data_IF_032094644279
#
_entry.id   IF_032094644279
#
_cell.length_a   1.000
_cell.length_b   1.000
_cell.length_c   1.000
_cell.angle_alpha   90.00
_cell.angle_beta   90.00
_cell.angle_gamma   90.00
#
_symmetry.space_group_name_H-M   'P 1'
#
loop_
_entity.id
_entity.type
_entity.pdbx_description
1 polymer ?
#
# COMPACT_ATOMS: atom_id res chain seq x y z
N UNK A 1 3.73 13.16 -4.74
CA UNK A 1 2.57 12.93 -5.07
C UNK A 1 2.02 11.25 -4.93
N UNK A 2 1.06 10.69 -4.54
CA UNK A 2 0.88 9.85 -4.05
C UNK A 2 1.08 9.05 -5.40
N UNK A 3 1.89 7.73 -5.50
CA UNK A 3 2.16 7.19 -6.85
C UNK A 3 0.82 6.09 -7.16
N UNK A 4 0.94 5.36 -5.72
CA UNK A 4 -0.12 4.18 -5.89
C UNK A 4 0.09 3.63 -4.03
N UNK A 5 -1.46 3.01 -3.89
CA UNK A 5 -1.74 2.55 -2.61
C UNK A 5 -2.49 1.45 -2.86
N UNK A 6 -2.00 0.23 -1.22
CA UNK A 6 -2.66 -0.52 -1.40
C UNK A 6 -3.57 -0.61 0.26
N UNK A 7 -4.87 -0.36 0.38
CA UNK A 7 -5.53 0.00 1.18
C UNK A 7 -6.65 -0.71 1.75
N UNK A 8 -6.03 -1.03 3.07
CA UNK A 8 -6.49 -1.91 4.45
C UNK A 8 -6.54 -3.16 4.36
N UNK A 9 -4.78 -3.47 3.55
CA UNK A 9 -4.46 -4.96 3.42
C UNK A 9 -4.15 -5.39 5.01
N UNK A 10 -4.15 -6.80 4.98
CA UNK A 10 -3.86 -7.18 6.50
C UNK A 10 -2.53 -7.94 6.47
N UNK A 11 -1.71 -7.86 7.44
CA UNK A 11 -1.04 -8.36 7.50
C UNK A 11 -0.73 -10.04 7.85
N UNK A 12 -0.20 -10.84 7.06
CA UNK A 12 -0.15 -11.98 6.94
C UNK A 12 1.32 -12.82 8.18
N UNK A 13 2.44 -12.32 8.10
CA UNK A 13 3.60 -12.62 8.78
C UNK A 13 4.11 -11.61 9.33
N UNK A 14 5.45 -11.41 10.09
CA UNK A 14 5.91 -10.78 10.70
C UNK A 14 7.09 -11.36 11.61
N UNK A 15 8.71 -11.31 11.28
CA UNK A 15 9.78 -11.98 10.83
C UNK A 15 10.80 -11.18 11.53
N UNK A 16 10.78 -11.05 12.91
CA UNK A 16 12.04 -10.27 13.25
C UNK A 16 13.44 -10.03 12.85
N UNK A 17 13.82 -11.92 12.69
CA UNK A 17 14.90 -11.60 12.43
C UNK A 17 14.98 -12.24 11.08
N UNK A 18 14.91 -11.66 10.10
CA UNK A 18 14.72 -11.54 8.45
C UNK A 18 15.36 -10.03 8.30
N UNK A 19 15.98 -9.78 7.00
CA UNK A 19 16.00 -8.69 6.93
C UNK A 19 15.29 -7.65 6.24
N UNK A 20 14.99 -6.28 6.93
CA UNK A 20 14.14 -5.88 6.69
C UNK A 20 13.52 -5.13 5.69
N UNK A 21 12.13 -5.75 5.49
CA UNK A 21 11.54 -5.28 4.18
C UNK A 21 9.62 -5.46 4.47
N UNK A 22 9.45 -4.92 3.50
CA UNK A 22 7.79 -5.50 3.43
C UNK A 22 7.79 -6.66 1.98
N UNK A 23 7.35 -8.17 2.19
CA UNK A 23 7.05 -8.60 1.12
C UNK A 23 5.31 -8.57 1.15
N UNK A 24 5.40 -8.17 -0.39
CA UNK A 24 4.03 -8.15 -0.59
C UNK A 24 3.25 -8.97 -2.02
N UNK A 25 2.56 -9.62 -2.03
CA UNK A 25 1.75 -10.20 -3.07
C UNK A 25 2.36 -9.42 -4.37
N UNK A 26 3.07 -9.74 -4.96
CA UNK A 26 3.30 -9.29 -6.41
C UNK A 26 2.21 -8.84 -7.43
N UNK A 27 1.11 -9.24 -7.28
CA UNK A 27 0.01 -8.68 -8.18
C UNK A 27 -0.41 -7.59 -7.68
N UNK A 28 -0.71 -7.20 -6.44
CA UNK A 28 -1.07 -6.11 -5.25
C UNK A 28 -0.15 -5.16 -6.11
N UNK A 29 1.75 -5.40 -5.79
CA UNK A 29 2.42 -4.42 -6.38
C UNK A 29 2.68 -3.97 -7.75
N UNK A 30 1.71 -5.02 -8.78
CA UNK A 30 1.80 -4.34 -9.88
C UNK A 30 0.36 -3.60 -10.27
N UNK A 31 -0.68 -4.25 -9.57
CA UNK A 31 -1.69 -3.05 -9.20
C UNK A 31 -1.61 -1.80 -8.81
N UNK A 32 -0.97 -1.58 -7.65
CA UNK A 32 -0.39 -0.27 -7.22
C UNK A 32 0.67 0.63 -7.98
N UNK A 33 1.12 -0.11 -8.78
CA UNK A 33 2.68 0.55 -9.66
C UNK A 33 3.67 0.24 -8.42
N UNK A 34 4.38 -0.14 -7.32
CA UNK A 34 4.78 -0.39 -6.46
C UNK A 34 5.92 -1.79 -7.00
N UNK A 35 6.72 -1.17 -7.22
CA UNK A 35 8.41 -1.42 -8.17
C UNK A 35 9.24 -2.00 -6.66
N UNK A 36 9.90 -3.57 -7.53
CA UNK A 36 11.03 -4.58 -6.25
C UNK A 36 11.54 -3.47 -5.65
N UNK A 37 12.00 -3.35 -4.43
CA UNK A 37 12.58 -2.43 -3.65
C UNK A 37 12.54 -1.02 -3.82
N UNK A 38 11.42 -0.63 -4.17
CA UNK A 38 10.65 0.67 -3.87
C UNK A 38 10.28 1.18 -2.08
N UNK A 39 10.97 2.34 -2.02
CA UNK A 39 10.68 2.71 -0.47
C UNK A 39 8.87 2.87 -0.47
N UNK A 40 8.61 2.18 0.60
CA UNK A 40 7.30 2.49 1.30
C UNK A 40 6.96 2.80 2.49
N UNK A 41 5.50 3.83 2.30
CA UNK A 41 5.10 4.41 3.87
C UNK A 41 4.47 3.38 4.27
N UNK A 42 4.54 3.19 5.28
CA UNK A 42 3.02 1.80 5.91
C UNK A 42 2.64 2.71 7.47
N UNK A 43 0.98 2.44 6.98
CA UNK A 43 0.36 3.23 8.05
C UNK A 43 -0.51 2.19 8.54
N UNK A 44 -0.38 1.90 9.91
CA UNK A 44 -1.17 1.03 10.81
C UNK A 44 -2.19 1.99 11.18
N UNK A 45 -3.59 1.16 10.79
CA UNK A 45 -4.71 1.42 11.01
C UNK A 45 -4.84 0.68 12.38
N UNK A 46 -4.18 0.05 13.07
CA UNK A 46 -4.69 -0.89 14.21
C UNK A 46 -4.01 0.15 15.27
N UNK A 47 -2.95 0.42 14.92
CA UNK A 47 -1.94 0.98 16.38
C UNK A 47 -1.90 2.46 15.86
N UNK A 48 -1.46 2.63 14.82
CA UNK A 48 -1.62 4.52 14.64
C UNK A 48 -0.54 5.09 14.34
N UNK A 49 0.82 3.55 14.22
CA UNK A 49 2.01 3.80 13.60
C UNK A 49 2.07 3.90 12.52
N UNK A 50 3.42 4.78 11.87
CA UNK A 50 3.58 5.41 10.74
C UNK A 50 5.18 4.96 10.31
N UNK A 51 6.16 4.58 9.93
CA UNK A 51 6.94 3.80 9.29
C UNK A 51 7.22 3.68 8.02
N UNK A 52 8.59 3.51 7.71
CA UNK A 52 8.94 3.08 6.32
C UNK A 52 10.10 1.98 5.86
N UNK A 53 9.91 1.44 5.08
CA UNK A 53 10.47 0.41 4.77
C UNK A 53 11.06 0.66 3.37
N UNK A 54 11.26 -1.00 2.76
CA UNK A 54 10.78 -1.06 0.91
C UNK A 54 10.10 -2.78 0.67
N UNK A 55 9.70 -2.52 -0.38
CA UNK A 55 9.18 -3.60 -0.89
C UNK A 55 9.77 -4.99 -2.07
N UNK A 56 9.58 -5.84 -1.31
CA UNK A 56 10.15 -7.06 -2.11
C UNK A 56 8.71 -7.55 -2.47
N UNK A 57 8.74 -8.26 -3.97
CA UNK A 57 7.64 -9.53 -4.60
C UNK A 57 7.27 -10.54 -3.49
N UNK A 58 6.71 -11.37 -3.35
CA UNK A 58 6.09 -12.57 -3.13
C UNK A 58 5.27 -12.55 -4.17
N UNK A 59 5.10 -14.37 -4.57
CA UNK A 59 4.33 -14.88 -5.06
C UNK A 59 2.98 -14.64 -5.45
N UNK A 60 2.58 -14.09 -7.00
CA UNK A 60 1.53 -13.90 -7.03
C UNK A 60 0.30 -14.54 -6.59
N UNK A 61 -0.62 -13.74 -6.06
CA UNK A 61 -2.21 -14.58 -5.79
C UNK A 61 -2.16 -15.10 -4.41
N UNK A 62 -0.90 -14.96 -3.65
CA UNK A 62 -1.48 -15.90 -2.32
C UNK A 62 -1.92 -14.56 -1.18
N UNK A 63 -1.45 -13.66 -1.50
CA UNK A 63 -2.18 -12.92 -0.27
C UNK A 63 -1.11 -12.37 0.18
N UNK A 64 -0.07 -12.61 0.09
CA UNK A 64 1.17 -12.22 1.21
C UNK A 64 1.47 -10.85 1.51
N UNK A 65 1.61 -10.26 2.96
CA UNK A 65 1.85 -9.50 3.68
C UNK A 65 2.63 -9.73 4.82
N UNK A 66 3.79 -9.32 4.74
CA UNK A 66 5.08 -9.93 5.83
C UNK A 66 6.32 -8.90 5.94
N UNK A 67 5.89 -8.18 7.13
CA UNK A 67 6.81 -7.55 7.52
C UNK A 67 7.95 -8.16 7.92
N UNK A 68 9.38 -7.54 7.97
CA UNK A 68 10.57 -8.33 8.05
C UNK A 68 11.22 -7.45 8.66
N UNK A 69 12.47 -7.99 9.75
CA UNK A 69 13.39 -7.10 10.61
C UNK A 69 12.40 -6.43 11.38
N UNK A 70 13.16 -5.11 11.55
CA UNK A 70 12.67 -4.03 12.51
C UNK A 70 11.37 -3.36 12.52
N UNK A 71 10.72 -3.67 10.98
CA UNK A 71 9.76 -3.30 10.44
C UNK A 71 8.54 -4.19 11.39
N UNK A 72 9.15 -5.51 11.98
CA UNK A 72 7.85 -6.16 12.28
C UNK A 72 8.04 -6.16 14.13
N UNK A 73 8.00 -5.07 14.57
CA UNK A 73 8.18 -4.75 16.02
C UNK A 73 6.77 -3.54 16.09
N UNK A 74 6.80 -3.50 14.94
CA UNK A 74 5.56 -2.09 14.15
C UNK A 74 3.83 -2.61 14.30
N UNK A 75 4.39 -4.43 13.86
CA UNK A 75 2.98 -4.40 12.95
C UNK A 75 2.91 -6.40 13.75
N UNK A 76 1.74 -6.17 13.73
CA UNK A 76 1.66 -7.97 14.43
C UNK A 76 0.77 -8.69 13.05
N UNK A 77 0.81 -9.97 12.73
CA UNK A 77 -0.51 -10.55 12.04
C UNK A 77 -2.07 -10.78 11.94
N UNK A 78 -2.37 -10.41 10.83
CA UNK A 78 -4.08 -9.72 11.61
C UNK A 78 -3.99 -8.03 11.75
N UNK A 79 -2.84 -7.19 12.01
CA UNK A 79 -3.16 -6.01 11.54
C UNK A 79 -3.61 -5.40 10.46
N UNK A 80 -4.26 -4.34 10.21
CA UNK A 80 -4.90 -3.61 9.04
C UNK A 80 -3.94 -2.57 8.91
N UNK A 81 -3.51 -2.27 7.47
CA UNK A 81 -2.41 -1.31 7.45
C UNK A 81 -2.85 -0.90 5.94
N UNK A 82 -2.18 0.39 5.98
CA UNK A 82 -2.15 1.17 4.08
C UNK A 82 -0.58 0.98 3.76
N UNK A 83 -0.19 0.72 2.76
CA UNK A 83 0.77 0.88 2.01
C UNK A 83 0.65 1.66 0.86
N UNK A 84 1.61 2.53 1.08
CA UNK A 84 1.63 4.07 0.28
C UNK A 84 2.85 4.19 -0.44
N UNK A 85 3.05 4.40 -1.80
CA UNK A 85 4.33 4.71 -2.37
C UNK A 85 4.66 6.14 -3.38
N UNK A 86 4.86 6.65 -3.25
CA UNK A 86 5.19 8.36 -3.37
C UNK A 86 6.41 8.67 -4.84
N UNK A 87 5.79 9.53 -5.04
CA UNK A 87 6.56 9.83 -6.69
C UNK A 87 6.75 11.71 -6.51
N UNK A 88 7.86 11.79 -7.10
CA UNK A 88 8.43 13.42 -7.67
C UNK A 88 7.85 13.32 -9.20
N UNK A 89 7.11 14.56 -9.53
CA UNK A 89 6.93 15.17 -10.21
C UNK A 89 6.55 16.78 -10.63
N UNK A 90 6.61 17.13 -12.06
CA UNK A 90 6.52 18.78 -12.31
C UNK A 90 4.98 19.13 -11.82
N UNK A 91 4.93 20.06 -11.79
CA UNK A 91 3.69 20.85 -11.62
C UNK A 91 2.29 20.53 -12.60
N UNK A 92 2.67 20.13 -14.18
CA UNK A 92 1.94 20.00 -15.32
C UNK A 92 1.56 18.42 -14.74
N UNK A 93 2.20 17.52 -14.98
CA UNK A 93 1.88 16.23 -14.62
C UNK A 93 1.34 15.77 -13.38
N UNK A 94 1.32 16.25 -12.55
CA UNK A 94 0.80 16.57 -11.09
C UNK A 94 -0.93 16.67 -11.58
N UNK A 95 -1.42 18.00 -12.07
CA UNK A 95 -2.55 17.87 -12.33
C UNK A 95 -3.65 17.39 -13.05
N UNK A 96 -2.27 16.37 -13.78
CA UNK A 96 -3.61 15.37 -14.33
C UNK A 96 -2.96 14.12 -14.11
N UNK A 97 -1.85 13.73 -13.12
CA UNK A 97 -1.87 12.28 -12.21
C UNK A 97 -3.14 11.47 -11.33
N UNK A 98 -3.23 10.80 -12.28
CA UNK A 98 -4.40 9.21 -11.22
C UNK A 98 -3.46 8.42 -10.34
N UNK A 99 -3.47 8.66 -9.25
CA UNK A 99 -2.47 7.36 -8.61
C UNK A 99 -3.72 6.02 -8.61
N UNK A 100 -2.92 4.75 -8.27
CA UNK A 100 -3.40 3.71 -8.44
C UNK A 100 -3.94 3.16 -7.05
N UNK A 101 -4.94 3.09 -6.61
CA UNK A 101 -5.37 2.65 -5.58
C UNK A 101 -6.02 1.18 -5.47
N UNK A 102 -5.69 0.93 -4.80
CA UNK A 102 -6.15 -1.05 -4.81
C UNK A 102 -7.01 -1.07 -3.34
N UNK A 103 -8.16 -1.64 -3.61
CA UNK A 103 -8.73 -2.32 -2.38
C UNK A 103 -8.67 -3.40 -2.49
N UNK A 104 -8.38 -3.85 -1.16
CA UNK A 104 -8.53 -5.87 -0.91
C UNK A 104 -9.47 -6.05 0.39
N UNK A 105 -9.90 -7.01 0.23
CA UNK A 105 -10.74 -7.49 1.51
C UNK A 105 -9.74 -8.45 2.51
N UNK A 106 -10.44 -9.12 3.91
CA UNK A 106 -9.42 -9.33 4.80
C UNK A 106 -8.98 -10.56 4.78
N UNK A 107 -8.55 -11.13 2.89
CA UNK A 107 -7.53 -11.93 2.34
C UNK A 107 -6.67 -12.15 1.25
N UNK A 108 -6.72 -10.62 1.52
CA UNK A 108 -6.14 -9.66 0.42
C UNK A 108 -6.39 -9.88 -1.08
N UNK A 109 -7.18 -9.75 -1.37
CA UNK A 109 -7.83 -10.34 -2.93
C UNK A 109 -8.52 -9.16 -3.36
N UNK A 110 -8.25 -8.69 -4.25
CA UNK A 110 -8.61 -7.40 -4.90
C UNK A 110 -10.34 -7.34 -4.72
N UNK A 111 -10.89 -6.03 -4.42
CA UNK A 111 -11.81 -5.26 -4.35
C UNK A 111 -12.44 -4.87 -5.39
N UNK A 112 -13.81 -4.48 -6.14
CA UNK A 112 -14.09 -3.84 -7.16
C UNK A 112 -13.85 -2.51 -6.22
N UNK A 113 -13.41 -1.21 -7.58
CA UNK A 113 -12.71 0.16 -6.90
C UNK A 113 -14.28 0.99 -7.58
N UNK A 114 -15.53 1.39 -6.81
CA UNK A 114 -16.93 1.52 -7.19
C UNK A 114 -16.17 3.07 -7.84
N UNK A 115 -15.13 3.85 -7.37
CA UNK A 115 -14.96 5.37 -8.14
C UNK A 115 -13.55 5.56 -7.88
N UNK A 116 -13.23 6.11 -8.87
CA UNK A 116 -11.88 6.58 -8.74
C UNK A 116 -11.74 7.85 -7.40
N UNK A 117 -10.18 8.32 -7.44
CA UNK A 117 -9.85 8.88 -6.22
C UNK A 117 -10.42 10.39 -7.26
N UNK A 118 -10.18 10.52 -8.00
CA UNK A 118 -9.98 12.04 -9.17
C UNK A 118 -11.77 12.44 -9.21
N UNK A 119 -12.61 11.01 -9.18
CA UNK A 119 -13.93 11.50 -9.02
C UNK A 119 -14.53 11.78 -7.79
N UNK A 120 -14.03 11.22 -6.90
CA UNK A 120 -14.42 11.71 -5.25
C UNK A 120 -13.87 13.43 -5.28
N UNK A 121 -12.86 13.69 -5.52
CA UNK A 121 -11.92 15.29 -5.67
C UNK A 121 -13.19 16.00 -6.44
N UNK A 122 -13.45 15.49 -7.69
CA UNK A 122 -14.64 15.99 -8.21
C UNK A 122 -15.86 16.49 -7.33
N UNK A 123 -16.11 15.45 -6.87
CA UNK A 123 -18.04 15.53 -6.03
C UNK A 123 -17.43 16.39 -4.89
N UNK A 124 -15.95 16.46 -4.11
CA UNK A 124 -16.17 17.34 -3.11
C UNK A 124 -16.03 18.76 -3.28
N UNK A 125 -15.35 18.74 -4.71
CA UNK A 125 -15.93 20.37 -5.38
C UNK A 125 -16.99 20.99 -5.62
N UNK A 126 -17.97 20.32 -6.16
CA UNK A 126 -18.99 20.71 -6.43
C UNK A 126 -20.57 20.36 -5.44
N UNK A 127 -19.37 19.76 -4.05
CA UNK A 127 -20.69 20.30 -2.85
C UNK A 127 -20.30 21.66 -2.49
N UNK A 128 -21.55 22.45 -1.71
CA UNK A 128 -21.13 23.97 -1.31
C UNK A 128 -20.25 23.57 0.23
#
# INVERSE_FOLDING_TARGET
>A
MLKGKIHRARVTGADLNYEGSIEIDSSLMEAAGILPFEKVDIWSITTGDRFSTYALPAEKRTGIIALNGAAARKVQPGDEIIITAFVSMNEKEAEHWNPKIVFVDEKNRFKPLTHSPRALTNRRRLTP
#
